data_IF_819642235453
#
_entry.id   IF_819642235453
#
_cell.length_a   1.000
_cell.length_b   1.000
_cell.length_c   1.000
_cell.angle_alpha   90.00
_cell.angle_beta   90.00
_cell.angle_gamma   90.00
#
_symmetry.space_group_name_H-M   'P 1'
#
loop_
_entity.id
_entity.type
_entity.pdbx_description
1 polymer ?
#
# COMPACT_ATOMS: atom_id res chain seq x y z
N UNK A 1 -2.59 -21.70 7.08
CA UNK A 1 -2.63 -20.54 7.70
C UNK A 1 -2.59 -19.18 7.23
N UNK A 2 -3.33 -18.06 7.93
CA UNK A 2 -3.48 -16.74 7.62
C UNK A 2 -2.32 -16.15 7.92
N UNK A 3 -1.68 -15.03 6.81
CA UNK A 3 -0.37 -14.66 6.89
C UNK A 3 -1.20 -13.02 7.95
N UNK A 4 0.23 -12.73 9.08
CA UNK A 4 -0.82 -11.46 9.69
C UNK A 4 0.42 -10.42 9.21
N UNK A 5 -0.38 -9.34 9.34
CA UNK A 5 0.34 -7.60 8.97
C UNK A 5 2.03 -7.92 10.16
N UNK A 6 1.89 -8.65 10.90
CA UNK A 6 3.43 -8.42 12.24
C UNK A 6 4.05 -9.31 11.11
N UNK A 7 3.75 -10.86 11.09
CA UNK A 7 4.38 -11.77 10.06
C UNK A 7 4.63 -11.14 8.92
N UNK A 8 4.31 -10.61 8.22
CA UNK A 8 4.39 -9.88 6.87
C UNK A 8 5.58 -8.42 6.71
N UNK A 9 5.66 -8.24 8.19
CA UNK A 9 6.71 -6.93 8.52
C UNK A 9 7.46 -7.55 8.74
N UNK A 10 8.04 -8.66 9.23
CA UNK A 10 9.19 -9.57 9.46
C UNK A 10 9.59 -9.63 8.86
N UNK A 11 9.27 -10.22 7.51
CA UNK A 11 9.19 -11.39 6.04
C UNK A 11 9.81 -9.35 5.52
N UNK A 12 9.10 -8.72 5.29
CA UNK A 12 9.98 -7.79 4.34
C UNK A 12 11.05 -6.78 5.23
N UNK A 13 11.24 -7.18 6.67
CA UNK A 13 12.11 -6.70 7.19
C UNK A 13 13.47 -7.50 6.64
N UNK A 14 13.57 -8.86 6.75
CA UNK A 14 14.50 -10.06 6.41
C UNK A 14 14.32 -9.63 4.58
N UNK A 15 13.54 -9.49 3.96
CA UNK A 15 14.36 -9.08 2.88
C UNK A 15 15.12 -7.88 2.33
N UNK A 16 14.62 -6.69 3.28
CA UNK A 16 15.37 -5.46 2.77
C UNK A 16 17.05 -6.30 3.56
N UNK A 17 17.28 -6.44 4.83
CA UNK A 17 18.58 -7.09 5.37
C UNK A 17 19.27 -7.80 4.10
N UNK A 18 18.27 -8.68 3.50
CA UNK A 18 19.12 -9.34 2.29
C UNK A 18 19.39 -8.91 1.32
N UNK A 19 18.89 -7.20 0.92
CA UNK A 19 19.40 -6.64 0.08
C UNK A 19 20.94 -5.66 0.69
N UNK A 20 21.09 -5.69 1.79
CA UNK A 20 21.87 -4.63 2.39
C UNK A 20 23.55 -4.42 2.02
N UNK A 21 23.95 -5.65 1.43
CA UNK A 21 25.01 -6.38 0.94
C UNK A 21 25.10 -5.44 -0.70
N UNK A 22 24.69 -6.00 -1.59
CA UNK A 22 24.20 -5.22 -2.49
C UNK A 22 24.22 -3.81 -2.60
N UNK A 23 23.20 -3.42 -1.77
CA UNK A 23 23.15 -2.00 -1.76
C UNK A 23 24.56 -0.92 -1.43
N UNK A 24 25.46 -1.82 -0.21
CA UNK A 24 26.92 -1.76 -0.14
C UNK A 24 27.45 -1.08 -1.31
N UNK A 25 27.67 -2.30 -1.65
CA UNK A 25 28.11 -2.40 -3.20
C UNK A 25 27.79 -1.83 -4.71
N UNK A 26 26.39 -0.74 -3.97
CA UNK A 26 25.88 0.18 -5.27
C UNK A 26 24.93 -0.65 -6.53
N UNK A 27 24.69 -1.97 -5.87
CA UNK A 27 23.73 -3.22 -6.76
C UNK A 27 22.61 -2.13 -7.30
N UNK A 28 22.20 -2.34 -8.48
CA UNK A 28 21.07 -1.42 -9.26
C UNK A 28 19.73 -2.15 -8.81
N UNK A 29 19.65 -4.07 -8.79
CA UNK A 29 18.69 -4.21 -8.42
C UNK A 29 18.54 -4.22 -6.98
N UNK A 30 19.73 -4.49 -5.99
CA UNK A 30 19.30 -4.51 -4.44
C UNK A 30 19.08 -3.40 -4.09
N UNK A 31 19.37 -1.90 -4.44
CA UNK A 31 18.96 -0.69 -4.38
C UNK A 31 17.49 -0.75 -4.63
N UNK A 32 16.54 -1.24 -5.98
CA UNK A 32 15.65 -0.95 -6.31
C UNK A 32 14.45 -2.13 -5.20
N UNK A 33 14.97 -3.12 -4.89
CA UNK A 33 14.54 -4.70 -3.91
C UNK A 33 14.38 -4.04 -2.57
N UNK A 34 15.02 -2.89 -2.16
CA UNK A 34 15.26 -2.57 -0.90
C UNK A 34 14.42 -1.58 -0.81
N UNK A 35 14.07 -0.62 -1.69
CA UNK A 35 13.55 0.86 -2.04
C UNK A 35 12.04 -0.17 -1.96
N UNK A 36 11.64 -0.87 -2.58
CA UNK A 36 10.58 -1.84 -2.72
C UNK A 36 9.92 -1.85 -1.44
N UNK A 37 11.25 -2.90 -0.52
CA UNK A 37 10.73 -3.16 0.99
C UNK A 37 10.77 -2.11 1.70
N UNK A 38 11.41 -1.41 1.61
CA UNK A 38 10.98 0.26 2.57
C UNK A 38 9.70 0.85 1.93
N UNK A 39 9.19 0.78 0.78
CA UNK A 39 7.79 1.60 1.11
C UNK A 39 6.72 0.31 1.17
N UNK A 40 6.84 -0.92 1.49
CA UNK A 40 5.92 -2.10 1.82
C UNK A 40 5.88 -1.95 3.26
N UNK A 41 6.90 -1.79 4.21
CA UNK A 41 6.74 -1.36 5.67
C UNK A 41 6.42 0.12 5.55
N UNK A 42 6.70 0.72 5.18
CA UNK A 42 6.00 1.61 5.50
C UNK A 42 4.02 2.16 5.72
N UNK A 43 3.85 1.18 4.90
CA UNK A 43 2.50 0.73 5.16
C UNK A 43 1.94 -0.34 6.05
N UNK A 44 3.11 -1.37 6.20
CA UNK A 44 2.76 -2.45 6.85
C UNK A 44 3.41 -1.65 8.28
N UNK A 45 3.86 -1.35 9.12
CA UNK A 45 4.19 -1.10 9.85
C UNK A 45 3.53 -0.53 10.72
N UNK A 46 2.34 0.28 10.56
CA UNK A 46 1.15 1.14 10.96
C UNK A 46 0.27 -0.09 11.72
N UNK A 47 -0.41 -1.34 10.58
CA UNK A 47 -0.95 -2.04 10.70
C UNK A 47 -0.53 -3.19 11.34
N UNK A 48 0.85 -3.40 11.64
CA UNK A 48 1.07 -3.94 12.64
C UNK A 48 1.63 -3.65 14.03
N UNK A 49 1.86 -2.36 14.32
CA UNK A 49 1.39 -1.95 15.41
C UNK A 49 -0.03 -1.98 16.13
N UNK A 50 -0.76 -1.79 15.21
CA UNK A 50 -2.50 -1.75 15.63
C UNK A 50 -2.65 -3.61 16.21
N UNK A 51 -2.18 -4.76 15.40
CA UNK A 51 -2.02 -5.95 15.68
C UNK A 51 -1.50 -6.32 17.19
N UNK A 52 0.25 -5.41 17.43
CA UNK A 52 0.67 -6.02 18.58
C UNK A 52 0.52 -5.18 19.58
N UNK A 53 -0.33 -4.31 19.58
CA UNK A 53 -0.26 -2.75 20.54
C UNK A 53 0.37 -1.87 20.99
N UNK A 54 1.38 -1.70 19.80
CA UNK A 54 2.94 -0.97 20.36
C UNK A 54 2.65 0.07 19.16
N UNK A 55 3.04 1.15 19.74
CA UNK A 55 3.34 2.43 18.83
C UNK A 55 4.40 2.08 17.83
N UNK A 56 5.02 2.22 16.33
CA UNK A 56 5.44 1.69 15.40
C UNK A 56 6.35 3.11 15.35
N UNK A 57 5.90 4.06 16.07
CA UNK A 57 6.93 5.23 15.44
C UNK A 57 8.25 5.60 15.05
N UNK A 58 8.50 5.20 15.84
CA UNK A 58 10.57 5.43 15.57
C UNK A 58 10.80 3.96 14.48
N UNK A 59 10.16 2.79 14.89
CA UNK A 59 10.81 1.63 13.21
C UNK A 59 10.35 2.66 11.72
N UNK A 60 9.02 3.35 12.06
CA UNK A 60 8.28 4.09 11.01
C UNK A 60 9.36 5.23 10.45
N UNK A 61 10.16 5.93 11.30
CA UNK A 61 11.00 7.03 10.71
C UNK A 61 12.23 6.65 10.37
N UNK A 62 12.85 5.43 10.75
CA UNK A 62 14.00 4.87 10.32
C UNK A 62 13.79 4.32 9.09
N UNK A 63 12.85 3.90 8.83
CA UNK A 63 12.29 3.15 7.45
C UNK A 63 12.14 3.93 6.74
N UNK A 64 11.24 5.43 6.58
CA UNK A 64 11.30 6.60 6.18
C UNK A 64 12.79 6.88 5.69
N UNK A 65 13.57 7.02 6.71
CA UNK A 65 15.17 7.71 6.15
C UNK A 65 15.47 6.75 5.22
N UNK A 66 15.87 5.11 5.42
CA UNK A 66 16.38 4.70 4.05
C UNK A 66 15.33 4.47 3.42
N UNK A 67 14.34 5.04 3.52
CA UNK A 67 13.60 5.00 1.67
C UNK A 67 13.85 5.90 1.18
N UNK A 68 13.80 7.29 1.88
CA UNK A 68 14.65 8.34 0.96
C UNK A 68 16.20 8.20 0.55
N UNK A 69 16.91 8.04 1.04
CA UNK A 69 18.06 7.53 0.86
C UNK A 69 18.40 6.52 -0.62
N UNK A 70 17.74 5.51 -0.26
CA UNK A 70 17.62 4.82 -1.66
C UNK A 70 17.01 5.12 -2.61
N UNK A 71 15.92 6.16 -2.47
CA UNK A 71 15.04 7.08 -3.24
C UNK A 71 15.85 7.92 -4.37
N UNK A 72 17.21 8.45 -3.65
CA UNK A 72 17.94 9.70 -4.49
C UNK A 72 18.70 8.69 -5.36
N UNK A 73 18.86 7.31 -5.53
CA UNK A 73 19.98 6.80 -6.09
C UNK A 73 19.21 6.20 -7.34
N UNK A 74 18.20 5.44 -7.03
CA UNK A 74 16.87 5.09 -7.37
C UNK A 74 16.17 5.88 -8.69
N UNK A 75 16.44 7.14 -8.73
CA UNK A 75 15.47 7.91 -9.30
C UNK A 75 16.56 8.36 -10.61
N UNK A 76 18.30 8.44 -9.95
CA UNK A 76 19.36 8.31 -10.72
C UNK A 76 19.75 7.02 -11.77
N UNK A 77 19.17 6.56 -11.21
CA UNK A 77 19.11 4.91 -12.21
C UNK A 77 18.02 5.05 -13.34
N UNK A 78 16.77 5.28 -12.73
CA UNK A 78 15.61 5.32 -13.50
C UNK A 78 15.79 6.47 -14.93
N UNK A 79 16.64 7.68 -14.88
CA UNK A 79 16.72 8.63 -15.78
C UNK A 79 18.09 7.97 -16.48
N UNK A 80 19.19 7.56 -15.92
CA UNK A 80 20.01 6.20 -16.90
C UNK A 80 19.49 5.50 -17.78
N UNK A 81 18.50 4.85 -16.91
CA UNK A 81 17.76 3.78 -18.13
C UNK A 81 16.82 4.28 -18.91
N UNK A 82 16.54 5.49 -18.66
CA UNK A 82 15.92 6.30 -19.79
C UNK A 82 15.93 6.72 -20.65
N UNK A 83 17.98 7.41 -20.54
CA UNK A 83 18.57 7.76 -21.61
C UNK A 83 19.24 6.71 -22.47
N UNK A 84 19.85 5.96 -22.01
CA UNK A 84 19.51 4.29 -22.54
C UNK A 84 18.60 3.93 -23.39
N UNK A 85 17.38 4.10 -23.12
CA UNK A 85 16.52 4.09 -24.04
C UNK A 85 15.82 4.66 -24.93
N UNK A 86 16.28 5.99 -24.80
CA UNK A 86 16.10 7.51 -25.62
C UNK A 86 16.64 7.17 -26.91
N UNK A 87 18.01 7.09 -26.66
CA UNK A 87 19.17 7.01 -27.57
C UNK A 87 18.72 5.76 -28.49
N UNK A 88 18.13 4.79 -28.03
CA UNK A 88 17.89 3.55 -28.74
C UNK A 88 16.74 4.19 -30.28
N UNK A 89 15.77 5.00 -29.50
CA UNK A 89 14.47 5.52 -30.34
C UNK A 89 15.02 6.86 -30.97
N UNK A 90 16.06 7.42 -30.63
CA UNK A 90 16.11 8.61 -31.27
C UNK A 90 17.93 8.97 -31.41
N UNK A 91 18.18 8.33 -32.35
CA UNK A 91 19.48 7.78 -32.99
C UNK A 91 20.68 10.01 -32.94
N UNK A 92 19.34 10.49 -34.21
CA UNK A 92 19.68 11.76 -33.64
C UNK A 92 20.41 12.35 -32.84
N UNK A 93 19.76 12.41 -31.51
CA UNK A 93 19.80 12.63 -29.99
C UNK A 93 20.57 12.24 -29.34
N UNK A 94 21.40 10.96 -30.24
CA UNK A 94 22.48 9.90 -29.03
C UNK A 94 22.95 10.38 -28.42
N UNK A 95 24.05 11.43 -28.75
CA UNK A 95 25.63 12.15 -28.63
C UNK A 95 25.00 13.21 -27.54
N UNK A 96 23.53 14.05 -26.95
CA UNK A 96 23.32 14.93 -26.50
C UNK A 96 23.00 13.55 -25.18
N UNK A 97 22.04 12.75 -25.34
CA UNK A 97 21.82 11.33 -24.41
C UNK A 97 22.72 10.95 -23.73
N UNK A 98 23.54 11.03 -24.40
CA UNK A 98 24.91 10.18 -23.80
C UNK A 98 25.72 11.16 -23.29
N UNK A 99 25.86 12.45 -23.47
CA UNK A 99 26.34 13.67 -22.46
C UNK A 99 25.36 13.55 -20.98
N UNK A 100 23.95 13.72 -21.01
CA UNK A 100 23.62 13.80 -20.00
C UNK A 100 23.36 11.98 -18.96
N UNK A 101 23.23 11.44 -19.69
CA UNK A 101 23.82 9.84 -19.09
C UNK A 101 25.05 9.84 -18.36
N UNK A 102 26.17 10.46 -19.08
CA UNK A 102 27.39 10.51 -18.28
C UNK A 102 27.19 11.09 -17.14
N UNK A 103 26.43 12.81 -17.23
CA UNK A 103 26.39 13.58 -15.72
C UNK A 103 25.81 12.71 -14.47
N UNK A 104 24.55 11.75 -15.16
CA UNK A 104 23.62 11.42 -14.05
C UNK A 104 24.31 10.00 -13.22
N UNK A 105 25.34 10.02 -14.19
CA UNK A 105 26.04 8.50 -13.62
C UNK A 105 27.46 9.37 -12.79
N UNK A 106 27.44 10.43 -12.78
CA UNK A 106 28.56 11.56 -12.15
C UNK A 106 27.75 11.34 -10.91
N UNK A 107 26.54 11.96 -11.08
CA UNK A 107 25.68 12.36 -9.75
C UNK A 107 25.23 11.17 -8.91
N UNK A 108 25.74 10.01 -9.56
CA UNK A 108 24.49 9.21 -8.84
C UNK A 108 25.75 8.68 -7.85
N UNK A 109 27.01 8.83 -7.84
CA UNK A 109 28.50 8.28 -7.22
C UNK A 109 28.02 8.81 -6.06
N UNK A 110 28.12 10.32 -6.13
CA UNK A 110 27.90 11.21 -4.53
C UNK A 110 27.06 11.20 -3.78
N UNK A 111 25.62 10.22 -4.68
CA UNK A 111 24.33 10.42 -3.54
C UNK A 111 24.55 8.38 -3.54
N UNK A 112 25.33 7.43 -4.32
CA UNK A 112 25.10 6.24 -3.50
C UNK A 112 26.02 6.42 -2.33
N UNK A 113 27.21 7.23 -2.44
CA UNK A 113 28.09 7.43 -1.01
C UNK A 113 27.38 7.88 0.37
N UNK A 114 26.80 8.50 0.07
CA UNK A 114 24.95 9.00 1.23
C UNK A 114 24.38 7.97 1.50
N UNK A 115 24.00 7.17 0.65
CA UNK A 115 23.21 6.00 1.09
C UNK A 115 23.66 5.19 1.76
N UNK A 116 24.98 4.76 1.37
CA UNK A 116 26.29 3.72 2.24
C UNK A 116 25.87 4.56 3.71
N UNK A 117 26.46 5.62 3.94
CA UNK A 117 26.42 6.49 5.30
C UNK A 117 24.94 6.50 6.06
N UNK A 118 24.22 6.52 5.20
CA UNK A 118 22.75 6.66 5.89
C UNK A 118 22.31 5.19 6.51
N UNK A 119 22.99 4.61 5.98
CA UNK A 119 22.33 2.77 6.09
C UNK A 119 23.09 2.57 7.43
N UNK A 120 24.46 2.84 7.21
CA UNK A 120 25.38 2.57 8.37
C UNK A 120 24.86 3.43 9.38
N UNK A 121 24.92 4.63 9.71
CA UNK A 121 23.79 5.19 10.64
C UNK A 121 22.54 4.47 11.15
N UNK A 122 21.73 4.00 10.81
CA UNK A 122 20.46 3.37 10.63
C UNK A 122 20.20 2.18 11.77
N UNK A 123 19.80 1.90 12.98
CA UNK A 123 20.06 0.66 13.77
C UNK A 123 18.84 -0.04 13.14
N UNK A 124 19.32 -0.98 12.28
CA UNK A 124 18.21 -1.84 11.54
C UNK A 124 17.62 -2.74 12.53
N UNK A 125 18.66 -3.40 13.38
CA UNK A 125 18.33 -4.18 14.46
C UNK A 125 17.40 -4.23 15.00
N UNK A 126 17.42 -2.85 16.27
CA UNK A 126 16.06 -2.05 16.20
C UNK A 126 15.07 -1.91 15.32
N UNK A 127 14.96 -1.76 13.97
CA UNK A 127 13.54 -2.30 13.68
C UNK A 127 13.07 -3.65 13.64
N UNK A 128 13.95 -4.44 13.50
CA UNK A 128 13.63 -6.16 13.96
C UNK A 128 12.89 -6.56 15.29
N UNK A 129 13.71 -5.45 15.93
CA UNK A 129 13.58 -6.12 17.56
C UNK A 129 11.92 -5.57 18.03
N UNK A 130 11.46 -3.90 17.54
CA UNK A 130 10.14 -3.25 17.11
C UNK A 130 9.01 -4.08 16.84
N UNK A 131 9.79 -4.88 16.16
CA UNK A 131 8.55 -5.52 15.46
C UNK A 131 8.52 -7.45 16.01
N UNK A 132 9.30 -8.05 16.43
CA UNK A 132 9.70 -8.93 17.67
C UNK A 132 8.55 -8.59 18.98
N UNK A 133 8.18 -7.46 19.22
CA UNK A 133 7.66 -7.04 20.28
C UNK A 133 8.55 -7.71 21.36
N UNK A 134 9.91 -7.42 21.51
CA UNK A 134 11.00 -7.24 22.57
C UNK A 134 10.73 -6.68 23.41
N UNK A 135 10.38 -5.05 23.06
CA UNK A 135 10.57 -4.04 23.75
C UNK A 135 8.84 -3.88 24.29
N UNK A 136 7.99 -4.29 24.16
CA UNK A 136 6.37 -4.51 24.46
C UNK A 136 5.86 -4.59 25.69
N UNK A 137 6.34 -3.87 26.54
CA UNK A 137 5.35 -3.85 27.86
C UNK A 137 3.75 -3.95 27.33
N UNK A 138 3.05 -5.17 27.50
CA UNK A 138 1.76 -5.26 27.02
C UNK A 138 0.86 -4.25 27.36
N UNK A 139 0.62 -3.42 26.77
CA UNK A 139 -0.22 -2.02 26.28
C UNK A 139 -1.75 -3.48 25.84
N UNK A 140 -2.39 -3.52 26.53
CA UNK A 140 -3.85 -4.09 26.37
C UNK A 140 -4.27 -2.79 24.96
N UNK A 141 -4.42 -3.71 23.88
CA UNK A 141 -5.18 -2.92 22.84
C UNK A 141 -6.06 -2.04 23.00
N UNK A 142 -6.59 -1.08 22.78
CA UNK A 142 -7.50 -0.46 22.77
C UNK A 142 -9.11 -1.08 22.15
N UNK A 143 -8.81 -2.62 21.79
CA UNK A 143 -9.85 -3.22 21.74
C UNK A 143 -10.19 -2.96 19.83
N UNK A 144 -9.33 -2.20 19.11
CA UNK A 144 -9.19 -2.65 17.93
C UNK A 144 -8.64 -3.16 17.13
N UNK A 145 -9.14 -4.10 16.17
CA UNK A 145 -8.42 -5.27 15.26
C UNK A 145 -7.74 -4.67 14.24
N UNK A 146 -6.27 -5.00 14.40
CA UNK A 146 -5.79 -4.61 12.78
C UNK A 146 -6.50 -4.95 11.84
N UNK A 147 -7.62 -5.66 11.67
CA UNK A 147 -8.20 -5.51 10.80
C UNK A 147 -9.28 -4.41 9.94
N UNK A 148 -9.97 -3.78 11.37
CA UNK A 148 -10.72 -2.51 11.47
C UNK A 148 -9.65 -1.32 10.75
N UNK A 149 -8.58 -1.42 11.68
CA UNK A 149 -7.10 -0.16 11.20
C UNK A 149 -7.03 -0.65 9.75
N UNK A 150 -6.69 -1.58 9.24
CA UNK A 150 -6.50 -2.04 7.94
C UNK A 150 -7.39 -1.04 6.68
N UNK A 151 -8.87 -1.54 7.34
CA UNK A 151 -10.03 -0.88 6.73
C UNK A 151 -10.08 0.56 6.87
N UNK A 152 -9.78 1.06 7.63
CA UNK A 152 -10.04 2.66 7.98
C UNK A 152 -8.66 3.34 7.27
N UNK A 153 -7.46 2.58 6.92
CA UNK A 153 -6.10 2.64 6.48
C UNK A 153 -7.06 3.02 4.77
N UNK A 154 -7.16 1.88 4.34
CA UNK A 154 -7.77 1.65 2.83
C UNK A 154 -8.70 2.96 2.49
N UNK A 155 -9.62 2.57 3.47
CA UNK A 155 -10.99 4.09 3.07
C UNK A 155 -10.34 5.16 2.60
N UNK A 156 -8.93 5.46 4.12
CA UNK A 156 -8.59 7.11 3.78
C UNK A 156 -7.77 7.12 2.31
N UNK A 157 -6.95 6.00 2.49
CA UNK A 157 -6.17 6.24 0.77
C UNK A 157 -6.62 6.28 0.01
N UNK A 158 -8.25 5.35 -0.26
CA UNK A 158 -9.01 5.66 -1.41
C UNK A 158 -9.47 7.14 -1.47
N UNK A 159 -9.98 7.88 -0.40
CA UNK A 159 -10.12 9.28 -0.28
C UNK A 159 -9.33 9.97 -0.80
N UNK A 160 -8.19 9.80 -0.44
CA UNK A 160 -7.02 10.75 -1.20
C UNK A 160 -6.36 10.43 -2.58
N UNK A 161 -6.46 9.57 -3.09
CA UNK A 161 -6.85 9.14 -4.73
C UNK A 161 -7.18 9.96 -5.20
N UNK A 162 -8.60 9.43 -5.24
CA UNK A 162 -9.85 10.30 -5.54
C UNK A 162 -9.65 11.95 -5.61
N UNK A 163 -9.13 12.93 -4.37
CA UNK A 163 -9.05 14.05 -4.17
C UNK A 163 -8.27 13.91 -5.32
N UNK A 164 -6.93 13.59 -5.38
CA UNK A 164 -5.47 13.63 -6.34
C UNK A 164 -5.84 13.65 -7.29
N UNK A 165 -6.61 13.05 -8.07
CA UNK A 165 -7.06 12.69 -9.53
C UNK A 165 -8.14 13.51 -10.14
N UNK A 166 -9.66 14.09 -8.85
CA UNK A 166 -10.05 15.45 -9.08
C UNK A 166 -9.36 16.27 -9.43
N UNK A 167 -8.04 16.78 -8.86
CA UNK A 167 -6.85 17.76 -8.90
C UNK A 167 -6.36 17.95 -9.89
N UNK A 168 -6.08 16.38 -11.06
CA UNK A 168 -5.47 16.44 -11.93
C UNK A 168 -5.79 16.00 -13.61
N UNK A 169 -7.41 16.14 -13.03
CA UNK A 169 -8.20 16.37 -14.48
C UNK A 169 -8.52 17.60 -15.20
N UNK A 170 -8.04 16.83 -16.93
CA UNK A 170 -7.75 18.11 -17.71
C UNK A 170 -6.60 18.30 -17.98
N UNK A 171 -5.87 19.63 -17.76
CA UNK A 171 -4.74 19.93 -18.65
C UNK A 171 -3.67 19.29 -17.50
N UNK A 172 -2.22 19.62 -18.46
CA UNK A 172 -1.10 18.79 -17.89
C UNK A 172 -0.58 19.52 -16.96
N UNK A 173 -0.66 19.06 -15.36
CA UNK A 173 0.40 19.77 -14.38
C UNK A 173 1.15 18.86 -13.69
N UNK A 174 2.26 18.85 -14.03
CA UNK A 174 3.23 17.64 -13.30
C UNK A 174 3.37 17.83 -11.28
N UNK A 175 3.34 19.17 -11.51
CA UNK A 175 2.99 18.45 -9.38
C UNK A 175 1.63 17.86 -9.14
N UNK A 176 0.67 18.22 -9.83
CA UNK A 176 -0.53 17.10 -9.67
C UNK A 176 -0.76 15.87 -9.96
N UNK A 177 -0.19 15.54 -11.12
CA UNK A 177 0.07 13.74 -11.43
C UNK A 177 1.08 13.49 -10.67
N UNK A 178 1.84 14.04 -10.24
CA UNK A 178 3.13 13.19 -8.85
C UNK A 178 2.32 13.08 -7.84
N UNK A 179 1.01 13.69 -7.39
CA UNK A 179 0.96 13.40 -6.02
C UNK A 179 -0.46 12.13 -6.59
N UNK A 180 -1.07 12.26 -7.46
CA UNK A 180 -1.84 10.98 -7.92
C UNK A 180 -1.28 10.04 -8.34
N UNK A 181 0.09 9.82 -8.45
CA UNK A 181 0.81 8.56 -8.61
C UNK A 181 1.75 8.15 -6.81
N UNK A 182 2.22 9.26 -6.30
CA UNK A 182 2.28 8.99 -4.49
C UNK A 182 0.98 8.25 -4.07
N UNK A 183 -0.21 8.81 -4.30
CA UNK A 183 -1.34 8.50 -3.37
C UNK A 183 -1.75 6.63 -4.04
N UNK A 184 -1.35 6.69 -5.53
CA UNK A 184 -1.83 5.34 -5.89
C UNK A 184 -0.16 4.23 -5.66
N UNK A 185 0.35 4.55 -5.19
CA UNK A 185 1.37 3.74 -5.04
C UNK A 185 1.16 3.38 -3.49
N UNK A 186 1.06 4.27 -2.39
CA UNK A 186 0.52 4.19 -1.16
C UNK A 186 -0.73 3.05 -1.31
N UNK A 187 -1.78 3.32 -1.82
CA UNK A 187 -2.87 2.57 -2.01
C UNK A 187 -2.93 0.94 -2.76
N UNK A 188 -2.17 0.71 -3.36
CA UNK A 188 -1.58 -0.32 -4.03
C UNK A 188 -0.92 -1.22 -3.05
N UNK A 189 0.03 -0.57 -2.26
CA UNK A 189 0.94 -1.29 -1.05
C UNK A 189 -0.32 -1.88 -0.10
N UNK A 190 -1.21 -0.94 0.62
CA UNK A 190 -2.07 -1.07 1.61
C UNK A 190 -3.17 -2.62 0.52
N UNK A 191 -3.68 -2.08 -0.36
CA UNK A 191 -4.20 -3.65 -1.40
C UNK A 191 -3.00 -4.98 -1.20
N UNK A 192 -1.96 -4.73 -1.75
CA UNK A 192 -1.13 -5.45 -1.55
C UNK A 192 -1.31 -6.62 -0.31
N UNK A 193 -1.35 -5.84 1.03
CA UNK A 193 -1.02 -6.46 2.37
C UNK A 193 -2.72 -7.38 2.69
N UNK A 194 -3.77 -6.40 2.12
CA UNK A 194 -5.11 -7.16 2.43
C UNK A 194 -5.24 -8.48 1.59
N UNK A 195 -4.39 -8.76 0.32
CA UNK A 195 -4.87 -9.67 -0.21
C UNK A 195 -3.58 -10.91 0.74
N UNK A 196 -3.00 -10.48 1.12
CA UNK A 196 -1.66 -11.16 1.20
C UNK A 196 -2.28 -12.03 2.69
N UNK A 197 -2.92 -10.94 3.49
CA UNK A 197 -3.16 -11.54 4.64
C UNK A 197 -4.84 -11.82 4.45
N UNK A 198 -5.10 -11.87 3.53
CA UNK A 198 -6.82 -12.54 2.91
C UNK A 198 -7.80 -11.77 3.53
N UNK A 199 -7.30 -10.64 4.21
CA UNK A 199 -8.83 -9.84 4.61
C UNK A 199 -9.43 -8.93 3.60
N UNK A 200 -8.96 -8.91 2.41
CA UNK A 200 -9.78 -8.48 0.84
C UNK A 200 -8.77 -9.01 0.13
N UNK A 201 -10.12 -9.05 -0.74
CA UNK A 201 -9.29 -9.71 -2.43
C UNK A 201 -10.41 -9.00 -3.52
N UNK A 202 -9.67 -8.04 -3.63
CA UNK A 202 -10.52 -6.71 -4.90
C UNK A 202 -10.02 -7.38 -6.22
N UNK A 203 -11.16 -8.09 -7.23
CA UNK A 203 -10.84 -8.60 -8.01
C UNK A 203 -10.07 -7.11 -9.00
N UNK A 204 -8.84 -7.65 -9.48
CA UNK A 204 -7.94 -6.84 -10.57
C UNK A 204 -7.47 -5.14 -10.57
N UNK A 205 -8.02 -4.91 -8.70
CA UNK A 205 -7.36 -3.41 -8.27
C UNK A 205 -6.15 -3.15 -8.10
N UNK A 206 -5.26 -4.16 -7.89
CA UNK A 206 -3.92 -4.39 -7.86
C UNK A 206 -3.13 -4.04 -9.24
N UNK A 207 -3.89 -4.86 -10.06
CA UNK A 207 -3.11 -4.80 -11.72
C UNK A 207 -3.86 -3.36 -12.32
N UNK A 208 -4.82 -2.93 -12.42
CA UNK A 208 -5.10 -1.81 -12.44
C UNK A 208 -4.55 -0.20 -12.10
N UNK A 209 -4.30 -0.63 -10.94
CA UNK A 209 -3.45 0.28 -9.92
C UNK A 209 -1.43 0.12 -10.76
N UNK A 210 -1.06 -1.33 -10.46
CA UNK A 210 -0.06 -1.18 -11.56
C UNK A 210 -0.01 -0.59 -13.09
N UNK A 211 -0.84 -0.93 -14.02
CA UNK A 211 -0.92 -0.43 -15.19
C UNK A 211 -0.81 0.97 -15.10
N UNK A 212 -1.54 2.00 -14.33
CA UNK A 212 -1.79 3.51 -13.86
C UNK A 212 -0.46 3.86 -13.59
N UNK A 213 0.30 3.17 -12.74
CA UNK A 213 1.39 3.30 -11.87
C UNK A 213 2.59 3.31 -12.67
N UNK A 214 2.92 2.60 -14.18
CA UNK A 214 3.26 2.88 -15.17
C UNK A 214 3.55 3.29 -15.95
N UNK A 215 2.52 4.30 -16.46
CA UNK A 215 2.24 5.25 -17.03
C UNK A 215 2.64 6.38 -16.08
N UNK A 216 2.20 6.82 -15.05
CA UNK A 216 2.73 7.63 -14.52
C UNK A 216 3.51 7.66 -13.43
N UNK A 217 4.43 6.57 -13.58
CA UNK A 217 6.03 6.70 -13.98
C UNK A 217 6.87 7.34 -14.81
N UNK A 218 6.67 6.52 -16.03
CA UNK A 218 6.95 7.09 -17.05
C UNK A 218 6.93 8.27 -17.68
N UNK A 219 5.71 9.10 -17.19
CA UNK A 219 5.40 10.65 -17.27
C UNK A 219 6.76 11.26 -16.21
N UNK A 220 6.40 11.18 -15.52
CA UNK A 220 7.51 11.48 -13.77
C UNK A 220 9.26 11.51 -14.23
N UNK A 221 9.89 10.41 -15.12
CA UNK A 221 10.75 10.27 -14.94
C UNK A 221 11.06 10.86 -15.93
N UNK A 222 10.31 11.03 -17.37
CA UNK A 222 10.26 11.96 -18.93
C UNK A 222 10.54 13.61 -17.77
N UNK A 223 9.59 14.00 -16.93
CA UNK A 223 9.47 15.33 -16.53
C UNK A 223 10.69 15.68 -15.79
N UNK A 224 11.26 15.11 -15.14
CA UNK A 224 11.98 14.71 -14.39
C UNK A 224 13.54 15.18 -15.61
N UNK A 225 13.67 14.20 -16.34
CA UNK A 225 14.83 14.34 -17.59
C UNK A 225 14.54 15.43 -18.15
N UNK A 226 13.15 16.21 -18.28
CA UNK A 226 12.80 17.22 -19.62
C UNK A 226 13.75 18.35 -18.17
N UNK A 227 13.57 18.45 -16.85
CA UNK A 227 14.11 19.58 -16.28
C UNK A 227 15.55 20.01 -16.18
N UNK A 228 16.21 18.36 -16.27
CA UNK A 228 17.42 18.61 -16.09
C UNK A 228 17.81 19.14 -17.63
N UNK A 229 17.72 18.75 -19.15
CA UNK A 229 17.74 19.79 -19.92
C UNK A 229 17.73 20.82 -19.85
N UNK A 230 16.77 21.53 -19.40
CA UNK A 230 16.05 22.99 -19.31
C UNK A 230 17.46 23.62 -17.82
N UNK A 231 18.33 22.96 -17.53
CA UNK A 231 19.52 23.72 -17.01
C UNK A 231 21.26 23.44 -17.82
N UNK A 232 20.93 22.68 -19.03
CA UNK A 232 21.82 22.30 -19.75
C UNK A 232 21.67 22.66 -20.89
N UNK A 233 23.14 22.21 -21.75
CA UNK A 233 22.87 23.07 -23.07
C UNK A 233 21.44 21.59 -23.57
N UNK A 234 20.81 22.85 -24.61
CA UNK A 234 19.98 22.62 -25.22
C UNK A 234 20.02 21.87 -26.49
N UNK A 235 19.17 20.76 -26.44
CA UNK A 235 18.58 20.28 -28.02
C UNK A 235 17.02 20.68 -27.94
N UNK A 236 16.59 21.36 -28.76
CA UNK A 236 15.19 22.10 -29.21
C UNK A 236 14.30 20.80 -29.73
N UNK A 237 14.93 19.89 -30.40
CA UNK A 237 14.52 18.65 -31.07
C UNK A 237 14.07 17.45 -30.11
N UNK A 238 15.05 17.04 -29.57
CA UNK A 238 15.08 16.24 -28.55
C UNK A 238 13.90 17.06 -27.20
N UNK A 239 13.96 17.99 -26.78
CA UNK A 239 12.42 18.73 -25.79
C UNK A 239 11.80 18.79 -26.30
N UNK A 240 11.47 18.79 -27.49
CA UNK A 240 9.86 18.53 -28.01
C UNK A 240 9.56 17.73 -28.36
N UNK A 241 10.44 16.75 -28.86
CA UNK A 241 9.99 15.25 -28.39
C UNK A 241 9.67 14.36 -27.27
N UNK A 242 10.41 14.84 -26.28
CA UNK A 242 10.21 14.08 -24.83
C UNK A 242 8.50 15.45 -24.30
N UNK A 243 8.85 16.41 -24.74
CA UNK A 243 7.08 17.13 -24.22
C UNK A 243 6.16 16.40 -25.55
N UNK A 244 6.33 15.99 -26.38
CA UNK A 244 5.21 14.75 -27.07
C UNK A 244 5.04 13.81 -26.87
N UNK A 245 6.18 12.93 -26.11
CA UNK A 245 5.54 11.65 -25.37
C UNK A 245 5.01 11.62 -23.78
N UNK A 246 5.42 12.87 -23.46
CA UNK A 246 4.67 13.02 -22.14
C UNK A 246 3.18 13.29 -22.31
N UNK A 247 2.89 13.93 -23.40
CA UNK A 247 1.46 14.44 -23.86
C UNK A 247 0.76 13.28 -24.04
N UNK A 248 1.43 12.52 -25.14
CA UNK A 248 0.96 11.46 -25.73
C UNK A 248 -0.09 10.11 -24.13
N UNK A 249 1.44 10.17 -23.39
CA UNK A 249 1.65 9.42 -21.90
C UNK A 249 0.18 10.27 -21.12
N UNK A 250 0.19 11.49 -20.96
CA UNK A 250 -1.12 11.52 -20.72
C UNK A 250 -2.29 11.87 -20.96
N UNK A 251 -2.56 11.44 -22.36
CA UNK A 251 -3.56 11.45 -22.82
C UNK A 251 -4.16 9.75 -22.27
N UNK A 252 -3.00 9.12 -22.29
CA UNK A 252 -2.93 7.80 -21.92
C UNK A 252 -3.53 7.63 -20.33
N UNK A 253 -3.09 8.40 -19.91
CA UNK A 253 -3.53 8.80 -18.05
C UNK A 253 -5.06 9.13 -18.02
N UNK A 254 -5.31 10.04 -18.69
CA UNK A 254 -6.73 10.64 -18.83
C UNK A 254 -8.06 9.51 -19.44
N UNK A 255 -7.80 8.46 -20.45
CA UNK A 255 -8.21 7.59 -20.33
C UNK A 255 -8.57 6.41 -19.37
N UNK A 256 -7.54 6.22 -18.75
CA UNK A 256 -7.57 5.77 -17.41
C UNK A 256 -8.31 6.23 -15.64
N UNK A 257 -8.31 7.34 -15.89
CA UNK A 257 -8.72 8.09 -14.81
C UNK A 257 -9.84 7.36 -13.67
N UNK A 258 -10.99 6.86 -14.97
CA UNK A 258 -12.67 6.67 -14.43
C UNK A 258 -12.31 5.12 -13.42
N UNK A 259 -11.11 4.91 -13.74
CA UNK A 259 -10.72 3.12 -13.45
C UNK A 259 -10.37 3.56 -11.74
N UNK A 260 -9.37 4.33 -12.05
CA UNK A 260 -9.25 5.25 -10.49
C UNK A 260 -10.51 5.52 -9.43
N UNK A 261 -11.26 6.52 -10.25
CA UNK A 261 -12.41 6.94 -9.18
C UNK A 261 -13.08 5.49 -8.85
N UNK A 262 -13.55 4.38 -9.67
CA UNK A 262 -14.02 2.90 -9.41
C UNK A 262 -12.75 2.48 -8.26
N UNK A 263 -11.57 2.58 -8.37
CA UNK A 263 -10.73 1.64 -7.68
C UNK A 263 -10.86 2.58 -6.24
N UNK A 264 -10.78 3.49 -6.17
CA UNK A 264 -11.30 4.71 -4.81
C UNK A 264 -12.26 4.38 -4.22
N UNK A 265 -13.41 4.66 -4.70
CA UNK A 265 -14.86 4.25 -4.79
C UNK A 265 -15.05 2.43 -3.77
N UNK A 266 -14.12 1.90 -4.03
CA UNK A 266 -14.21 0.60 -3.92
C UNK A 266 -13.25 0.42 -2.58
N UNK A 267 -12.19 1.05 -2.88
CA UNK A 267 -11.60 1.35 -1.39
C UNK A 267 -12.32 2.22 -0.02
N UNK A 268 -13.10 3.01 -0.58
CA UNK A 268 -14.02 3.57 0.66
C UNK A 268 -15.20 2.95 1.15
N UNK A 269 -15.60 1.56 0.40
CA UNK A 269 -17.03 0.75 0.44
C UNK A 269 -16.20 0.00 1.27
N UNK A 270 -15.23 -0.57 1.51
CA UNK A 270 -14.37 -1.52 1.95
C UNK A 270 -14.45 -1.95 3.41
N UNK A 271 -14.98 -0.82 4.55
CA UNK A 271 -14.79 -1.09 6.07
C UNK A 271 -16.50 -1.10 5.74
N UNK A 272 -17.13 -0.85 5.00
CA UNK A 272 -18.80 -0.97 5.37
C UNK A 272 -19.15 -2.55 4.76
N UNK A 273 -18.43 -3.07 3.44
CA UNK A 273 -18.33 -4.58 3.45
C UNK A 273 -18.09 -5.37 4.58
N UNK A 274 -17.26 -5.10 4.93
CA UNK A 274 -16.70 -6.27 6.19
C UNK A 274 -17.49 -6.00 7.48
N UNK A 275 -18.03 -4.73 7.72
CA UNK A 275 -19.10 -4.55 9.13
C UNK A 275 -20.06 -5.70 8.44
N UNK A 276 -20.79 -5.41 7.33
CA UNK A 276 -21.86 -6.15 7.02
C UNK A 276 -21.81 -8.15 6.83
N UNK A 277 -20.49 -8.14 6.37
CA UNK A 277 -19.88 -9.39 6.33
C UNK A 277 -20.09 -9.90 7.61
N UNK A 278 -19.35 -9.51 8.89
CA UNK A 278 -19.63 -9.60 9.85
C UNK A 278 -20.84 -10.22 10.77
N UNK A 279 -21.79 -9.28 10.28
CA UNK A 279 -23.01 -9.11 10.79
C UNK A 279 -23.43 -10.45 10.47
N UNK A 280 -23.36 -10.90 8.82
CA UNK A 280 -24.21 -12.07 8.38
C UNK A 280 -23.73 -13.46 8.94
N UNK A 281 -22.13 -13.11 9.60
CA UNK A 281 -21.50 -14.81 9.76
C UNK A 281 -22.21 -14.50 11.18
N UNK A 282 -22.12 -13.43 11.99
CA UNK A 282 -22.75 -13.51 13.41
C UNK A 282 -23.95 -13.68 13.46
N UNK A 283 -24.90 -13.42 12.59
CA UNK A 283 -26.27 -13.65 12.88
C UNK A 283 -27.23 -15.13 12.01
N UNK A 284 -25.47 -16.05 11.18
CA UNK A 284 -25.78 -17.54 10.69
C UNK A 284 -25.53 -18.16 12.17
N UNK A 285 -24.25 -17.92 12.40
CA UNK A 285 -24.18 -18.45 13.57
C UNK A 285 -25.04 -18.34 14.99
N UNK A 286 -25.36 -17.25 15.13
CA UNK A 286 -26.73 -17.65 16.19
C UNK A 286 -28.20 -18.06 15.43
N UNK A 287 -28.40 -18.24 14.16
CA UNK A 287 -29.03 -19.30 13.86
C UNK A 287 -29.16 -20.81 14.09
N UNK A 288 -27.93 -21.09 13.94
CA UNK A 288 -27.51 -22.37 14.40
C UNK A 288 -27.60 -22.52 15.55
N UNK A 289 -27.59 -21.45 16.66
CA UNK A 289 -27.53 -22.01 17.78
C UNK A 289 -29.03 -21.97 18.71
N UNK A 290 -30.03 -21.61 17.75
CA UNK A 290 -31.41 -21.72 18.42
C UNK A 290 -31.91 -23.17 18.20
N UNK A 291 -31.43 -24.14 17.71
CA UNK A 291 -32.84 -25.46 17.97
C UNK A 291 -32.52 -26.18 18.74
N UNK A 292 -31.71 -26.38 20.09
CA UNK A 292 -31.43 -26.86 21.38
C UNK A 292 -32.61 -26.88 22.10
N UNK A 293 -32.55 -25.29 22.42
CA UNK A 293 -33.80 -25.01 23.53
C UNK A 293 -34.81 -25.31 23.26
N UNK A 294 -35.50 -25.30 22.20
CA UNK A 294 -36.86 -25.40 21.61
C UNK A 294 -37.28 -27.28 22.06
N UNK A 295 -36.56 -27.88 21.74
CA UNK A 295 -37.23 -29.54 21.69
C UNK A 295 -37.26 -29.81 23.28
N UNK A 296 -37.00 -29.31 24.20
CA UNK A 296 -37.04 -29.76 26.08
C UNK A 296 -38.13 -29.24 26.60
N UNK A 297 -39.20 -28.86 25.73
CA UNK A 297 -40.59 -28.01 26.70
C UNK A 297 -41.45 -29.08 25.94
N UNK A 298 -41.70 -30.00 25.49
CA UNK A 298 -42.91 -30.90 24.87
C UNK A 298 -42.93 -32.11 25.29
N UNK A 299 -42.73 -31.97 26.62
CA UNK A 299 -42.19 -33.46 27.07
C UNK A 299 -43.22 -33.19 28.32
N UNK A 300 -44.17 -32.85 28.87
CA UNK A 300 -44.89 -32.93 29.95
C UNK A 300 -46.33 -32.58 30.05
N UNK A 301 -46.88 -34.06 29.82
CA UNK A 301 -48.19 -34.06 29.71
C UNK A 301 -48.74 -33.48 31.14
N UNK A 302 -49.81 -33.40 31.82
CA UNK A 302 -50.05 -33.07 33.37
C UNK A 302 -51.04 -34.69 32.72
N UNK A 303 -50.57 -35.62 33.88
CA UNK A 303 -51.78 -36.68 34.30
C UNK A 303 -52.84 -36.01 34.61
N UNK A 304 -53.97 -36.53 34.31
CA UNK A 304 -55.45 -36.15 34.64
C UNK A 304 -55.85 -37.52 35.50
N UNK A 305 -55.87 -37.85 36.79
CA UNK A 305 -56.36 -38.92 37.28
C UNK A 305 -57.27 -38.32 38.73
N UNK A 306 -58.12 -38.70 39.11
CA UNK A 306 -58.74 -38.68 40.14
C UNK A 306 -59.21 -37.28 40.72
N UNK A 307 -60.79 -36.52 40.54
CA UNK A 307 -61.76 -36.09 41.04
C UNK A 307 -62.17 -36.99 41.69
N UNK A 308 -63.06 -37.04 43.11
CA UNK A 308 -64.41 -37.32 42.95
C UNK A 308 -65.18 -36.57 43.94
N UNK A 309 -66.12 -36.50 43.13
CA UNK A 309 -67.50 -35.59 43.58
C UNK A 309 -68.09 -35.79 44.56
N UNK A 310 -68.62 -34.40 45.51
CA UNK A 310 -69.30 -34.37 46.42
C UNK A 310 -70.19 -33.47 46.08
N UNK A 311 -71.53 -34.07 46.33
CA UNK A 311 -72.86 -33.18 45.98
C UNK A 311 -73.41 -32.65 47.76
N UNK A 312 -74.34 -32.07 47.72
CA UNK A 312 -75.23 -31.19 48.99
C UNK A 312 -74.63 -29.70 49.07
N UNK A 313 -75.11 -28.74 48.90
CA UNK A 313 -76.57 -29.09 48.94
C UNK A 313 -77.07 -27.50 49.65
N UNK A 314 -78.26 -26.38 49.08
CA UNK A 314 -79.44 -25.89 50.01
C UNK A 314 -78.89 -24.58 50.45
N UNK A 315 -79.20 -23.39 49.89
CA UNK A 315 -80.26 -22.15 50.59
C UNK A 315 -79.52 -21.28 51.48
N UNK A 316 -79.88 -20.23 51.15
CA UNK A 316 -80.58 -18.91 51.03
C UNK A 316 -80.16 -17.74 50.42
#
# INVERSE_FOLDING_TARGET
MSTSPASLTATQIDVLFAHLSGVRDGRIDSIHDARVSTRRLRELLHVAGDEIGVSMGPAYKLVRSAGRALGAVRELDSLVSLCETLMNLQPAAAGTLATMRGRLIEERRPAARRLVKTFESLDLEALRDAVAGRHAGTRAGNGRTWRTALGERIEKRGGQLAAAVDRASGVYFPKRLHQVRIQLKKLRYLIEVAEQTRAWRPANLRHDAERVQSVLGDIHDRQMLLERFQSADHDPGLIATIRADIAHRHAQYLLRRDRLHLMAAACQRYPADQARRRWVLASRAAALLVPVAGLALIGQTPDRSHAPLRLGGEVS
#
